data_IF_950859656874
#
_entry.id   IF_950859656874
#
_cell.length_a   1.000
_cell.length_b   1.000
_cell.length_c   1.000
_cell.angle_alpha   90.00
_cell.angle_beta   90.00
_cell.angle_gamma   90.00
#
_symmetry.space_group_name_H-M   'P 1'
#
loop_
_entity.id
_entity.type
_entity.pdbx_description
1 polymer ?
#
# COMPACT_ATOMS: atom_id res chain seq x y z
N UNK A 1 -6.34 34.17 43.21
CA UNK A 1 -6.76 34.19 41.76
C UNK A 1 -5.69 33.75 40.93
N UNK A 2 -4.53 34.22 41.19
CA UNK A 2 -3.52 33.71 40.12
C UNK A 2 -3.20 32.32 39.86
N UNK A 3 -3.36 31.69 40.70
CA UNK A 3 -3.42 30.03 41.05
C UNK A 3 -4.74 29.59 40.35
N UNK A 4 -5.88 29.88 40.19
CA UNK A 4 -7.01 29.10 39.58
C UNK A 4 -6.65 29.73 37.86
N UNK A 5 -6.20 31.00 37.35
CA UNK A 5 -5.79 31.14 36.45
C UNK A 5 -4.46 30.44 35.50
N UNK A 6 -3.93 30.33 36.44
CA UNK A 6 -2.83 28.95 35.46
C UNK A 6 -2.97 27.70 35.31
N UNK A 7 -3.98 27.41 36.54
CA UNK A 7 -4.45 26.12 35.88
C UNK A 7 -5.83 25.79 34.60
N UNK A 8 -6.37 26.92 34.68
CA UNK A 8 -7.14 27.25 33.46
C UNK A 8 -6.32 27.45 32.18
N UNK A 9 -5.11 27.76 32.13
CA UNK A 9 -4.24 28.13 31.41
C UNK A 9 -3.13 26.60 30.48
N UNK A 10 -3.06 26.04 31.72
CA UNK A 10 -2.68 24.62 31.62
C UNK A 10 -3.40 23.52 31.19
N UNK A 11 -4.86 23.89 31.86
CA UNK A 11 -5.86 23.00 31.13
C UNK A 11 -5.72 22.91 29.58
N UNK A 12 -6.11 24.40 28.78
CA UNK A 12 -6.17 24.80 27.33
C UNK A 12 -5.08 23.98 26.71
N UNK A 13 -3.88 24.57 27.47
CA UNK A 13 -2.65 24.00 26.90
C UNK A 13 -2.69 22.71 25.99
N UNK A 14 -3.12 21.51 27.06
CA UNK A 14 -3.12 20.42 26.83
C UNK A 14 -4.29 20.10 26.05
N UNK A 15 -5.73 20.48 26.10
CA UNK A 15 -6.86 20.57 25.29
C UNK A 15 -6.29 20.66 23.52
N UNK A 16 -5.79 21.97 23.42
CA UNK A 16 -4.88 22.10 22.15
C UNK A 16 -3.35 21.52 21.78
N UNK A 17 -2.68 20.20 23.30
CA UNK A 17 -2.13 19.63 22.43
C UNK A 17 -2.14 18.36 21.96
N UNK A 18 -3.71 18.26 22.49
CA UNK A 18 -4.56 16.81 22.24
C UNK A 18 -5.10 17.07 21.15
N UNK A 19 -5.68 18.24 21.07
CA UNK A 19 -6.65 18.28 19.23
C UNK A 19 -5.60 18.51 18.39
N UNK A 20 -4.38 18.96 18.21
CA UNK A 20 -2.78 19.05 17.29
C UNK A 20 -2.78 17.46 17.53
N UNK A 21 -2.77 16.85 18.42
CA UNK A 21 -2.37 15.15 18.49
C UNK A 21 -2.85 14.48 17.79
N UNK A 22 -4.30 14.48 17.34
CA UNK A 22 -5.25 13.90 16.96
C UNK A 22 -5.75 14.50 15.26
N UNK A 23 -5.43 15.77 15.27
CA UNK A 23 -5.72 16.56 13.79
C UNK A 23 -4.47 16.47 13.41
N UNK A 24 -3.13 15.93 13.99
CA UNK A 24 -1.94 15.86 13.11
C UNK A 24 -2.27 14.12 12.66
N UNK A 25 -2.58 14.16 11.23
CA UNK A 25 -2.83 12.74 10.69
C UNK A 25 -1.06 12.55 10.12
N UNK A 26 -0.31 12.17 10.41
CA UNK A 26 0.80 12.41 9.88
C UNK A 26 0.61 11.42 8.82
N UNK A 27 0.71 11.92 7.65
CA UNK A 27 0.14 11.83 5.87
C UNK A 27 1.38 11.34 5.84
N UNK A 28 1.54 10.45 5.49
CA UNK A 28 3.02 10.11 4.02
C UNK A 28 2.91 11.52 2.67
N UNK A 29 1.35 12.02 2.58
CA UNK A 29 1.33 12.61 1.48
C UNK A 29 1.26 14.42 1.77
N UNK A 30 2.10 14.88 0.61
CA UNK A 30 2.47 16.27 0.50
C UNK A 30 1.50 17.13 0.94
N UNK A 31 1.27 18.12 1.10
CA UNK A 31 -0.12 19.05 1.82
C UNK A 31 -0.83 19.36 0.29
N UNK A 32 -0.14 19.16 -0.60
CA UNK A 32 -1.23 19.76 -1.81
C UNK A 32 -2.22 18.55 -2.13
N UNK A 33 -1.86 17.27 -2.22
CA UNK A 33 -2.56 15.87 -1.70
C UNK A 33 -3.33 16.22 -0.91
N UNK A 34 -3.32 16.34 0.14
CA UNK A 34 -4.14 16.47 1.53
C UNK A 34 -5.36 17.30 1.55
N UNK A 35 -4.57 18.76 1.26
CA UNK A 35 -5.81 19.27 0.90
C UNK A 35 -6.46 19.68 0.05
N UNK A 36 -6.42 18.54 -1.01
CA UNK A 36 -6.97 18.79 -2.33
C UNK A 36 -8.76 18.53 -2.25
N UNK A 37 -9.54 19.29 -2.63
CA UNK A 37 -10.91 19.39 -2.79
C UNK A 37 -11.68 18.20 -3.19
N UNK A 38 -12.40 17.26 -2.46
CA UNK A 38 -12.64 15.51 -3.23
C UNK A 38 -13.76 16.69 -4.14
N UNK A 39 -14.10 15.92 -5.26
CA UNK A 39 -14.65 16.11 -5.99
C UNK A 39 -16.58 15.55 -5.85
N UNK A 40 -17.31 16.69 -5.30
CA UNK A 40 -18.98 16.27 -5.08
C UNK A 40 -19.29 14.72 -5.93
N UNK A 41 -19.23 14.14 -6.96
CA UNK A 41 -19.50 13.00 -7.58
C UNK A 41 -18.59 12.03 -7.49
N UNK A 42 -17.79 12.25 -6.91
CA UNK A 42 -16.30 10.99 -6.22
C UNK A 42 -17.01 9.68 -5.69
N UNK A 43 -17.54 8.60 -5.79
CA UNK A 43 -18.17 8.23 -5.26
C UNK A 43 -16.92 6.36 -4.93
N UNK A 44 -16.32 6.38 -4.01
CA UNK A 44 -15.26 5.33 -3.75
C UNK A 44 -15.50 4.07 -3.85
N UNK A 45 -15.31 3.10 -5.43
CA UNK A 45 -15.87 2.34 -5.66
C UNK A 45 -15.22 1.12 -4.78
N UNK A 46 -16.48 -0.26 -5.03
CA UNK A 46 -16.33 -1.08 -4.15
C UNK A 46 -15.05 -2.32 -4.96
N UNK A 47 -14.04 -2.29 -4.03
CA UNK A 47 -12.92 -2.80 -4.34
C UNK A 47 -12.64 -4.13 -3.31
N UNK A 48 -12.21 -5.09 -3.89
CA UNK A 48 -11.60 -6.23 -3.02
C UNK A 48 -10.48 -5.59 -1.98
N UNK A 49 -10.41 -5.75 -0.83
CA UNK A 49 -9.15 -5.28 -0.07
C UNK A 49 -8.11 -5.96 0.09
N UNK A 50 -7.18 -5.21 -0.59
CA UNK A 50 -5.57 -6.24 -0.06
C UNK A 50 -4.98 -5.97 0.92
N UNK A 51 -4.31 -7.18 1.72
CA UNK A 51 -3.48 -7.38 2.43
C UNK A 51 -2.30 -7.34 2.40
N UNK A 52 -1.75 -8.07 1.49
CA UNK A 52 -0.14 -8.09 1.21
C UNK A 52 -0.12 -9.75 0.94
N UNK A 53 -1.21 -10.05 0.74
CA UNK A 53 -1.32 -11.67 0.74
C UNK A 53 -0.73 -11.92 -1.55
N UNK A 54 -1.93 -10.94 -1.55
CA UNK A 54 -2.67 -11.35 -3.03
C UNK A 54 -1.22 -10.50 -4.34
N UNK A 55 -1.37 -10.59 -5.45
CA UNK A 55 -0.70 -10.23 -6.50
C UNK A 55 -1.02 -8.50 -6.50
N UNK A 56 0.38 -7.57 -5.77
CA UNK A 56 -0.08 -6.33 -5.78
C UNK A 56 -0.20 -5.97 -7.16
N UNK A 57 0.68 -6.37 -8.22
CA UNK A 57 0.31 -5.76 -9.36
C UNK A 57 -1.11 -5.61 -9.69
N UNK A 58 -2.03 -6.93 -9.70
CA UNK A 58 -3.57 -7.27 -10.02
C UNK A 58 -4.30 -6.13 -9.16
N UNK A 59 -3.71 -5.89 -8.15
CA UNK A 59 -4.94 -4.96 -7.05
C UNK A 59 -4.33 -3.21 -7.71
N UNK A 60 -3.58 -3.01 -7.98
CA UNK A 60 -2.93 -2.09 -8.84
C UNK A 60 -3.69 -1.72 -9.67
N UNK A 61 -3.70 -2.54 -10.64
CA UNK A 61 -4.43 -2.83 -12.27
C UNK A 61 -6.22 -2.41 -11.97
N UNK A 62 -6.46 -3.06 -10.83
CA UNK A 62 -7.78 -3.39 -10.61
C UNK A 62 -8.17 -2.10 -10.08
N UNK A 63 -7.45 -1.54 -9.27
CA UNK A 63 -7.99 -0.14 -9.04
C UNK A 63 -8.14 0.77 -9.97
N UNK A 64 -6.55 1.17 -11.09
CA UNK A 64 -6.75 2.03 -12.05
C UNK A 64 -7.66 2.54 -12.83
N UNK A 65 -8.10 0.98 -13.31
CA UNK A 65 -9.27 0.99 -14.45
C UNK A 65 -10.56 1.31 -13.48
N UNK A 66 -10.39 0.96 -12.27
CA UNK A 66 -12.11 1.34 -11.64
C UNK A 66 -12.12 3.14 -11.65
N UNK A 67 -11.15 3.28 -10.70
CA UNK A 67 -11.01 5.07 -10.74
C UNK A 67 -11.24 5.37 -11.67
N UNK A 68 -10.02 5.22 -12.71
CA UNK A 68 -9.99 6.11 -13.97
C UNK A 68 -11.29 6.29 -14.80
N UNK A 69 -12.17 5.25 -15.07
CA UNK A 69 -13.58 5.28 -15.08
C UNK A 69 -14.41 6.69 -14.69
N UNK A 70 -14.09 7.15 -13.80
CA UNK A 70 -14.88 8.10 -12.82
C UNK A 70 -13.86 9.65 -13.45
N UNK A 71 -12.97 9.35 -14.12
CA UNK A 71 -12.08 10.85 -14.89
C UNK A 71 -11.37 11.82 -13.12
N UNK A 72 -11.14 10.69 -12.43
CA UNK A 72 -10.69 11.75 -11.14
C UNK A 72 -9.17 11.78 -11.20
N UNK A 73 -8.49 13.30 -10.95
CA UNK A 73 -7.21 13.41 -10.52
C UNK A 73 -6.43 13.00 -9.62
N UNK A 74 -5.08 12.58 -9.79
CA UNK A 74 -4.04 12.23 -9.43
C UNK A 74 -3.98 12.52 -7.34
N UNK A 75 -4.21 13.31 -7.39
CA UNK A 75 -4.79 13.62 -6.10
C UNK A 75 -5.49 12.60 -5.50
N UNK A 76 -6.64 12.51 -5.44
CA UNK A 76 -8.25 12.21 -5.16
C UNK A 76 -7.56 10.50 -5.74
N UNK A 77 -6.93 9.99 -6.12
CA UNK A 77 -6.53 8.46 -6.49
C UNK A 77 -5.32 7.91 -5.48
N UNK A 78 -4.58 9.04 -5.13
CA UNK A 78 -3.61 9.39 -3.67
C UNK A 78 -4.39 8.76 -2.73
N UNK A 79 -5.30 9.67 -2.59
CA UNK A 79 -6.11 9.64 -1.24
C UNK A 79 -7.44 8.34 -1.02
N UNK A 80 -7.64 8.33 -2.08
CA UNK A 80 -8.70 6.57 -2.38
C UNK A 80 -7.87 5.32 -1.92
N UNK A 81 -6.42 5.36 -2.99
CA UNK A 81 -5.90 4.10 -2.73
C UNK A 81 -5.56 3.21 -1.06
N UNK A 82 -5.75 4.28 -0.52
CA UNK A 82 -5.09 3.00 1.07
C UNK A 82 -6.56 3.13 1.73
N UNK A 83 -7.34 3.31 1.66
CA UNK A 83 -8.82 2.80 1.86
C UNK A 83 -8.94 1.49 1.34
N UNK A 84 -8.37 0.63 0.38
CA UNK A 84 -8.17 -0.55 -0.56
C UNK A 84 -7.40 -1.24 0.58
N UNK A 85 -6.53 -0.66 1.44
CA UNK A 85 -5.66 -2.17 1.99
C UNK A 85 -6.18 -1.86 3.76
N UNK A 86 -5.81 -3.17 3.69
CA UNK A 86 -6.39 -3.95 5.57
C UNK A 86 -5.04 -4.61 5.64
N UNK A 87 -5.05 -5.42 7.03
CA UNK A 87 -4.27 -5.53 7.81
C UNK A 87 -3.11 -5.58 7.32
N UNK A 88 -1.89 -6.48 7.25
CA UNK A 88 -0.34 -6.01 7.22
C UNK A 88 -0.11 -4.98 6.19
N UNK A 89 -0.52 -4.87 4.96
CA UNK A 89 -0.97 -3.39 3.88
C UNK A 89 -0.79 -2.06 4.10
N UNK A 90 -2.17 -2.45 5.15
CA UNK A 90 -2.45 -1.02 6.03
C UNK A 90 -1.77 -0.31 6.96
N UNK A 91 -0.57 -1.33 7.61
CA UNK A 91 0.00 -1.35 8.76
C UNK A 91 1.44 -0.30 7.78
N UNK A 92 1.79 -1.27 6.62
CA UNK A 92 3.43 -0.66 5.98
C UNK A 92 2.84 0.50 5.63
N UNK A 93 1.52 1.22 5.03
CA UNK A 93 1.32 2.43 4.88
C UNK A 93 1.17 3.86 5.79
N UNK A 94 0.99 3.09 7.00
CA UNK A 94 0.99 4.01 8.26
C UNK A 94 2.21 3.81 8.71
N UNK A 95 3.05 3.17 8.08
CA UNK A 95 4.89 3.80 8.36
C UNK A 95 5.59 4.04 7.26
N UNK A 96 5.09 4.69 6.84
CA UNK A 96 5.87 5.51 5.28
C UNK A 96 5.86 6.75 5.91
N UNK A 97 7.04 7.50 5.25
CA UNK A 97 7.53 8.56 6.24
C UNK A 97 6.81 9.96 5.46
N UNK A 98 6.73 11.04 6.55
CA UNK A 98 5.86 12.22 6.08
C UNK A 98 6.27 12.61 5.07
N UNK A 99 5.15 13.03 4.11
CA UNK A 99 5.78 13.60 3.04
C UNK A 99 6.05 13.18 1.60
N UNK A 100 6.61 11.32 1.41
CA UNK A 100 7.26 10.68 0.50
C UNK A 100 6.23 10.87 -0.53
N UNK A 101 5.06 11.36 -0.61
CA UNK A 101 3.93 10.68 -1.83
C UNK A 101 3.83 11.94 -2.37
N UNK A 102 4.89 12.54 -3.91
CA UNK A 102 4.45 13.83 -4.11
C UNK A 102 2.96 13.15 -5.27
N UNK A 103 3.15 12.40 -6.02
CA UNK A 103 2.39 11.83 -6.97
C UNK A 103 1.81 10.50 -6.61
N UNK A 104 0.58 9.78 -7.38
CA UNK A 104 0.16 9.01 -7.53
C UNK A 104 1.44 7.86 -7.91
N UNK A 105 2.08 7.88 -9.10
CA UNK A 105 3.03 6.99 -9.55
C UNK A 105 3.83 6.78 -8.70
N UNK A 106 4.41 8.03 -7.28
CA UNK A 106 5.27 7.31 -6.51
C UNK A 106 4.66 6.25 -4.99
N UNK A 107 3.56 6.52 -5.10
CA UNK A 107 3.06 5.15 -4.29
C UNK A 107 3.21 4.20 -4.55
N UNK A 108 2.55 4.13 -5.86
CA UNK A 108 3.11 2.54 -6.65
C UNK A 108 3.85 1.99 -6.45
N UNK A 109 5.27 3.07 -6.94
CA UNK A 109 5.89 2.47 -6.62
C UNK A 109 7.13 2.03 -5.60
N UNK A 110 6.55 2.91 -3.95
CA UNK A 110 6.57 2.46 -3.19
C UNK A 110 5.76 1.13 -2.82
N UNK A 111 4.71 0.87 -3.03
CA UNK A 111 3.99 -0.32 -2.48
C UNK A 111 4.52 -1.41 -3.44
N UNK A 112 5.04 -1.57 -4.89
CA UNK A 112 5.49 -2.76 -5.87
C UNK A 112 6.75 -2.71 -5.42
N UNK A 113 7.35 -2.01 -4.86
CA UNK A 113 8.79 -2.57 -3.85
C UNK A 113 8.89 -3.25 -2.97
N UNK A 114 7.56 -2.72 -2.12
CA UNK A 114 7.81 -3.99 -0.61
C UNK A 114 6.77 -5.22 -1.10
N UNK A 115 5.94 -4.81 -1.95
CA UNK A 115 5.12 -6.33 -1.65
C UNK A 115 5.52 -7.40 -2.88
N UNK A 116 6.57 -6.88 -3.89
CA UNK A 116 6.85 -7.85 -5.01
C UNK A 116 8.12 -8.10 -3.89
N UNK A 117 8.66 -7.60 -3.16
CA UNK A 117 9.87 -8.17 -2.72
C UNK A 117 9.62 -9.24 -1.92
N UNK A 118 8.78 -8.78 -0.89
CA UNK A 118 7.82 -9.51 0.24
C UNK A 118 7.01 -11.25 -0.48
N UNK A 119 6.77 -10.75 -1.59
CA UNK A 119 6.43 -12.11 -2.68
C UNK A 119 7.37 -12.77 -2.91
N UNK A 120 8.26 -12.46 -3.40
CA UNK A 120 9.70 -12.95 -3.90
C UNK A 120 10.39 -13.92 -2.85
N UNK A 121 10.17 -13.21 -1.55
CA UNK A 121 10.94 -13.98 -0.76
C UNK A 121 10.02 -15.18 -0.53
N UNK A 122 8.61 -15.50 0.03
CA UNK A 122 7.79 -15.99 0.35
C UNK A 122 7.83 -16.86 -0.84
N UNK A 123 7.59 -16.78 -1.88
CA UNK A 123 8.00 -17.93 -3.32
C UNK A 123 9.08 -18.60 -3.62
N UNK A 124 9.71 -17.66 -2.87
CA UNK A 124 11.58 -18.36 -3.03
C UNK A 124 11.62 -19.60 -2.10
N UNK A 125 11.12 -19.37 -0.62
CA UNK A 125 10.86 -20.54 0.24
C UNK A 125 9.85 -21.31 -0.21
N UNK A 126 8.82 -21.08 -0.76
CA UNK A 126 7.77 -22.19 -0.54
C UNK A 126 7.88 -22.62 -2.31
N UNK A 127 8.26 -22.19 -3.37
CA UNK A 127 8.67 -22.69 -4.16
C UNK A 127 9.97 -24.18 -4.07
N UNK A 128 10.98 -23.69 -3.41
CA UNK A 128 11.65 -24.55 -2.81
C UNK A 128 11.06 -25.52 -2.08
N UNK A 129 10.06 -25.62 -1.05
CA UNK A 129 9.41 -26.66 -0.17
C UNK A 129 8.81 -27.86 -1.10
N UNK A 130 7.86 -26.65 -1.95
CA UNK A 130 6.88 -27.70 -2.54
C UNK A 130 7.10 -28.25 -4.21
N UNK A 131 8.61 -27.86 -5.01
CA UNK A 131 8.71 -28.61 -6.08
C UNK A 131 9.73 -29.79 -5.28
N UNK A 132 8.87 -30.83 -5.14
CA UNK A 132 9.12 -32.14 -4.69
C UNK A 132 9.69 -32.85 -6.54
N UNK A 133 10.64 -33.18 -6.62
CA UNK A 133 11.51 -34.42 -7.49
C UNK A 133 10.14 -35.89 -7.40
N UNK A 134 9.74 -35.80 -8.55
CA UNK A 134 9.18 -36.95 -8.99
C UNK A 134 9.93 -38.37 -8.58
N UNK A 135 8.98 -39.38 -8.43
CA UNK A 135 9.89 -40.51 -7.90
C UNK A 135 10.61 -41.37 -9.10
N UNK A 136 10.52 -40.73 -10.18
CA UNK A 136 10.88 -41.55 -11.68
C UNK A 136 11.13 -40.20 -12.32
N UNK A 137 11.51 -38.83 -11.62
CA UNK A 137 12.07 -37.44 -12.38
C UNK A 137 13.10 -37.55 -12.60
N UNK A 138 14.19 -37.66 -13.48
CA UNK A 138 15.57 -37.27 -13.40
C UNK A 138 16.15 -35.86 -12.93
N UNK A 139 17.01 -35.75 -12.65
CA UNK A 139 17.78 -34.55 -11.99
C UNK A 139 17.95 -33.46 -12.93
N UNK A 140 18.01 -34.03 -14.43
CA UNK A 140 17.61 -32.93 -15.20
C UNK A 140 16.61 -32.03 -15.84
N UNK A 141 15.46 -33.44 -15.35
CA UNK A 141 14.37 -32.63 -16.45
C UNK A 141 13.65 -31.75 -14.99
N UNK A 142 14.50 -32.45 -13.48
CA UNK A 142 13.57 -31.40 -12.73
C UNK A 142 14.24 -29.72 -12.90
N UNK A 143 15.31 -29.86 -13.44
CA UNK A 143 16.42 -28.47 -13.05
C UNK A 143 15.22 -27.69 -14.54
N UNK A 144 14.90 -28.32 -15.72
CA UNK A 144 14.18 -28.19 -16.75
C UNK A 144 13.00 -27.70 -15.96
N UNK A 145 12.58 -28.34 -15.68
CA UNK A 145 11.17 -28.28 -14.95
C UNK A 145 10.81 -27.01 -13.93
N UNK A 146 11.94 -26.47 -13.08
CA UNK A 146 12.00 -25.12 -12.22
C UNK A 146 12.45 -24.33 -12.90
N UNK A 147 13.32 -23.97 -13.74
CA UNK A 147 13.73 -23.29 -14.35
C UNK A 147 12.64 -22.76 -15.53
N UNK A 148 11.74 -23.49 -16.10
CA UNK A 148 10.84 -23.30 -17.02
C UNK A 148 9.35 -22.58 -16.21
N UNK A 149 9.27 -23.02 -15.37
CA UNK A 149 8.05 -22.44 -13.90
C UNK A 149 8.21 -20.98 -13.25
N UNK A 150 10.16 -20.56 -13.09
CA UNK A 150 10.70 -19.29 -12.85
C UNK A 150 10.73 -18.50 -13.82
N UNK A 151 11.58 -19.04 -15.32
CA UNK A 151 10.81 -17.71 -16.20
C UNK A 151 9.28 -17.24 -16.72
N UNK A 152 8.53 -18.50 -16.85
CA UNK A 152 7.41 -18.31 -16.99
C UNK A 152 6.80 -17.14 -15.81
N UNK A 153 7.22 -17.28 -14.65
CA UNK A 153 6.47 -16.70 -13.36
C UNK A 153 7.15 -14.84 -13.78
N UNK A 154 8.76 -15.35 -14.20
CA UNK A 154 9.09 -13.77 -14.60
C UNK A 154 8.84 -13.07 -15.93
N UNK A 155 8.29 -13.94 -16.98
CA UNK A 155 7.47 -13.05 -17.90
C UNK A 155 6.50 -12.22 -17.43
N UNK A 156 5.73 -12.78 -17.10
CA UNK A 156 3.95 -12.84 -16.25
C UNK A 156 4.81 -11.31 -15.34
N UNK A 157 5.46 -11.24 -15.05
CA UNK A 157 5.81 -10.33 -14.11
C UNK A 157 6.43 -8.85 -14.81
N UNK A 158 6.74 -8.82 -16.05
CA UNK A 158 7.49 -7.85 -17.06
C UNK A 158 6.44 -6.91 -17.77
N UNK A 159 5.21 -7.47 -17.80
CA UNK A 159 4.37 -6.73 -18.34
C UNK A 159 3.27 -6.70 -17.72
#
# INVERSE_FOLDING_TARGET
MKRAMEVMKDSMGRENHMDDLIHRIDSPFIASITSHPLLFKFKMPTLDSYDGMDDPCEHIAIFKTTIHLQGVLDEIMCRAFPTTLKGPARVWFGKLPLNIITLFQKLIELFVNNFVRGQRQKWSSFSLLSIEQGENESLRFFISHFNREALMRWMIRSF
#
